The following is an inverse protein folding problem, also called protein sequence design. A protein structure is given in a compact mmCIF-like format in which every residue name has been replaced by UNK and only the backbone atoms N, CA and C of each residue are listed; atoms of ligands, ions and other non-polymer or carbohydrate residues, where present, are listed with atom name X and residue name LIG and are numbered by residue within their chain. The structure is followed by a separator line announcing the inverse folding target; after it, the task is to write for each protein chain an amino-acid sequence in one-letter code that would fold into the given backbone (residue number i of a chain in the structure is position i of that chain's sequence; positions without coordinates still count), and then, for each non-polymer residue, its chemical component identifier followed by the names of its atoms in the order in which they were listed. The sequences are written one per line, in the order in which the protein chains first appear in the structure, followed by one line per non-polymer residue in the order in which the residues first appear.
data_IF_806171745013
#
_entry.id   IF_806171745013
#
_cell.length_a   1.000
_cell.length_b   1.000
_cell.length_c   1.000
_cell.angle_alpha   90.00
_cell.angle_beta   90.00
_cell.angle_gamma   90.00
#
_symmetry.space_group_name_H-M   'P 1'
#
loop_
_entity.id
_entity.type
_entity.pdbx_description
1 polymer ?
#
# COMPACT_ATOMS: atom_id res chain seq x y z
N UNK A 1 10.13 -15.87 10.04
CA UNK A 1 11.45 -15.99 9.32
C UNK A 1 12.40 -15.39 10.47
N UNK A 2 12.49 -16.24 11.75
CA UNK A 2 13.64 -15.33 12.97
C UNK A 2 14.91 -15.25 12.52
N UNK A 3 15.49 -16.57 11.58
CA UNK A 3 16.75 -16.37 11.54
C UNK A 3 17.00 -15.56 10.07
N UNK A 4 16.14 -15.08 9.06
CA UNK A 4 16.31 -13.94 7.86
C UNK A 4 16.07 -15.05 7.18
N UNK A 5 16.28 -14.63 5.64
CA UNK A 5 15.67 -15.47 4.57
C UNK A 5 16.70 -14.83 3.53
N UNK A 6 17.29 -15.60 2.49
CA UNK A 6 17.95 -15.47 1.50
C UNK A 6 18.27 -16.63 0.63
N UNK A 7 17.53 -16.35 -0.76
CA UNK A 7 17.63 -17.05 -1.72
C UNK A 7 18.82 -17.32 -2.76
N UNK A 8 19.56 -18.38 -2.76
CA UNK A 8 20.95 -17.97 -3.51
C UNK A 8 20.91 -18.49 -4.83
N UNK A 9 19.40 -19.09 -5.62
CA UNK A 9 19.06 -18.94 -6.77
C UNK A 9 18.11 -18.91 -7.11
N UNK A 10 17.48 -18.37 -8.16
CA UNK A 10 15.98 -17.93 -8.76
C UNK A 10 15.00 -19.33 -7.98
N UNK A 11 15.46 -20.75 -8.10
CA UNK A 11 14.52 -21.38 -7.94
C UNK A 11 14.63 -22.23 -6.91
N UNK A 12 14.86 -21.17 -5.85
CA UNK A 12 15.13 -21.36 -4.26
C UNK A 12 14.13 -20.01 -3.79
N UNK A 13 13.79 -19.48 -4.28
CA UNK A 13 12.90 -17.77 -4.49
C UNK A 13 11.52 -18.66 -3.94
N UNK A 14 10.91 -17.83 -2.79
CA UNK A 14 9.50 -18.70 -2.08
C UNK A 14 8.33 -17.62 -2.65
N UNK A 15 7.70 -18.44 -3.58
CA UNK A 15 6.31 -17.82 -3.73
C UNK A 15 5.45 -17.36 -2.96
N UNK A 16 4.78 -16.32 -2.90
CA UNK A 16 3.86 -15.50 -2.12
C UNK A 16 2.23 -15.73 -3.24
N UNK A 17 1.81 -16.14 -2.99
CA UNK A 17 0.00 -16.77 -3.23
C UNK A 17 -1.13 -15.31 -3.29
N UNK A 18 -0.82 -14.77 -1.76
CA UNK A 18 -1.55 -13.99 -1.77
C UNK A 18 -0.97 -12.63 -1.98
N UNK A 19 -0.05 -12.39 -2.84
CA UNK A 19 0.51 -10.87 -2.89
C UNK A 19 0.88 -10.49 -4.42
N UNK A 20 0.22 -9.67 -4.64
CA UNK A 20 0.50 -9.14 -6.41
C UNK A 20 0.99 -7.99 -6.15
N UNK A 21 1.36 -7.46 -7.26
CA UNK A 21 2.45 -5.89 -7.56
C UNK A 21 1.39 -5.81 -8.68
N UNK A 22 1.22 -4.27 -8.84
CA UNK A 22 0.23 -3.70 -9.68
C UNK A 22 1.35 -2.25 -10.03
N UNK A 23 1.07 -2.34 -11.30
CA UNK A 23 1.98 -1.46 -12.07
C UNK A 23 1.06 -0.44 -12.81
N UNK A 24 0.90 1.00 -12.22
CA UNK A 24 -0.24 1.94 -12.92
C UNK A 24 0.65 2.09 -14.42
N UNK A 25 -0.29 1.60 -15.32
CA UNK A 25 -0.61 1.99 -16.65
C UNK A 25 -0.82 3.47 -17.07
N UNK A 26 -1.73 3.90 -16.93
CA UNK A 26 -2.67 5.36 -16.74
C UNK A 26 -3.42 5.93 -15.67
N UNK A 27 -3.45 7.35 -15.61
CA UNK A 27 -4.62 7.79 -14.91
C UNK A 27 -4.97 8.78 -16.22
N UNK A 28 -6.71 9.29 -15.64
CA UNK A 28 -7.19 9.61 -16.58
C UNK A 28 -8.40 10.76 -15.30
N UNK A 29 -8.40 12.04 -15.37
CA UNK A 29 -9.60 12.57 -14.85
C UNK A 29 -10.75 12.47 -15.27
N UNK A 30 -11.64 11.65 -14.86
CA UNK A 30 -13.55 11.61 -15.16
C UNK A 30 -14.18 12.37 -14.48
N UNK A 31 -14.27 13.52 -13.82
CA UNK A 31 -14.38 14.07 -12.84
C UNK A 31 -16.04 14.64 -13.33
N UNK A 32 -15.47 14.93 -14.27
CA UNK A 32 -16.79 15.42 -15.23
C UNK A 32 -18.06 14.67 -15.63
N UNK A 33 -17.23 13.55 -16.12
CA UNK A 33 -18.07 11.94 -16.39
C UNK A 33 -19.12 11.54 -15.23
N UNK A 34 -18.43 11.68 -14.39
CA UNK A 34 -18.97 11.31 -13.26
C UNK A 34 -19.47 12.40 -12.31
N UNK A 35 -19.85 13.71 -12.28
CA UNK A 35 -20.57 14.32 -11.71
C UNK A 35 -21.64 14.55 -12.84
N UNK A 36 -21.60 14.53 -13.67
CA UNK A 36 -22.48 14.58 -14.90
C UNK A 36 -23.68 13.68 -14.54
N UNK A 37 -23.27 12.54 -14.31
CA UNK A 37 -24.31 11.02 -13.93
C UNK A 37 -25.32 11.47 -12.80
N UNK A 38 -25.02 12.97 -11.61
CA UNK A 38 -25.41 13.02 -10.36
C UNK A 38 -26.69 14.13 -10.57
N UNK A 39 -28.14 13.96 -10.58
CA UNK A 39 -29.12 14.64 -11.48
C UNK A 39 -29.18 15.67 -9.90
N UNK A 40 -28.98 16.86 -10.29
CA UNK A 40 -29.47 17.53 -9.64
C UNK A 40 -30.51 17.59 -8.33
N UNK A 41 -29.77 17.68 -7.12
CA UNK A 41 -31.17 17.82 -5.89
C UNK A 41 -30.78 16.23 -5.31
N UNK A 42 -30.23 15.35 -5.44
CA UNK A 42 -30.12 13.99 -5.22
C UNK A 42 -29.33 13.87 -3.71
N UNK A 43 -29.97 13.07 -3.01
CA UNK A 43 -29.80 13.10 -1.61
C UNK A 43 -28.04 12.54 -1.12
N UNK A 44 -27.71 12.68 -0.35
CA UNK A 44 -25.73 12.19 0.12
C UNK A 44 -26.07 10.60 -0.15
N UNK A 45 -26.95 10.12 0.48
CA UNK A 45 -27.22 8.27 0.44
C UNK A 45 -27.49 7.94 -0.93
N UNK A 46 -28.44 8.44 -1.99
CA UNK A 46 -28.42 7.97 -2.72
C UNK A 46 -27.31 8.85 -4.22
N UNK A 47 -26.44 9.36 -3.82
CA UNK A 47 -25.13 9.89 -4.23
C UNK A 47 -24.55 9.60 -4.64
N UNK A 48 -23.57 8.92 -3.36
CA UNK A 48 -23.23 7.40 -3.41
C UNK A 48 -23.29 6.83 -3.86
N UNK A 49 -24.49 5.75 -4.28
CA UNK A 49 -25.05 4.88 -4.98
C UNK A 49 -24.90 5.25 -6.71
N UNK A 50 -25.23 6.42 -6.70
CA UNK A 50 -25.11 6.67 -8.31
C UNK A 50 -23.32 6.64 -8.63
N UNK A 51 -22.41 7.55 -8.12
CA UNK A 51 -21.12 7.44 -8.14
C UNK A 51 -20.88 6.02 -7.80
N UNK A 52 -20.81 4.85 -7.09
CA UNK A 52 -20.45 4.01 -7.08
C UNK A 52 -21.11 2.76 -8.71
N UNK A 53 -21.85 3.12 -8.61
CA UNK A 53 -22.47 2.31 -10.05
C UNK A 53 -22.26 3.00 -11.97
N UNK A 54 -21.71 4.10 -11.64
CA UNK A 54 -20.79 5.06 -12.75
C UNK A 54 -19.30 4.61 -12.73
N UNK A 55 -18.60 4.82 -11.62
CA UNK A 55 -17.35 4.45 -11.29
C UNK A 55 -16.98 3.10 -11.94
N UNK A 56 -18.25 2.05 -11.43
CA UNK A 56 -17.98 0.35 -12.16
C UNK A 56 -18.01 0.78 -13.59
N UNK A 57 -19.13 1.32 -14.20
CA UNK A 57 -19.27 1.18 -15.42
C UNK A 57 -17.72 2.16 -16.09
N UNK A 58 -17.33 3.01 -15.80
CA UNK A 58 -16.58 3.61 -16.68
C UNK A 58 -15.11 2.87 -16.34
N UNK A 59 -14.85 1.91 -15.27
CA UNK A 59 -13.38 1.47 -15.14
C UNK A 59 -13.84 -0.11 -15.59
N UNK A 60 -15.14 -0.58 -15.85
CA UNK A 60 -15.31 -1.56 -16.78
C UNK A 60 -14.89 -1.67 -18.44
N UNK A 61 -15.62 -0.48 -18.83
CA UNK A 61 -15.15 -0.02 -20.08
C UNK A 61 -13.67 0.26 -20.49
N UNK A 62 -13.41 1.27 -19.76
CA UNK A 62 -11.72 1.13 -19.36
C UNK A 62 -10.94 0.34 -19.96
N UNK A 63 -11.40 -1.02 -19.64
CA UNK A 63 -10.50 -2.18 -19.64
C UNK A 63 -11.12 -3.41 -20.35
N UNK A 64 -12.06 -2.87 -21.17
CA UNK A 64 -13.35 -4.01 -21.63
C UNK A 64 -12.67 -4.33 -22.92
N UNK A 65 -11.45 -4.16 -23.69
CA UNK A 65 -10.47 -5.05 -24.35
C UNK A 65 -9.27 -5.76 -24.00
N UNK A 66 -9.09 -5.69 -23.06
CA UNK A 66 -7.42 -6.13 -22.20
C UNK A 66 -7.69 -6.84 -20.93
N UNK A 67 -8.05 -7.93 -21.00
CA UNK A 67 -8.36 -8.94 -19.70
C UNK A 67 -7.28 -8.82 -18.81
N UNK A 68 -5.91 -7.87 -19.12
CA UNK A 68 -4.84 -8.38 -17.95
C UNK A 68 -4.97 -6.71 -17.24
N UNK A 69 -5.48 -5.96 -17.60
CA UNK A 69 -5.70 -4.83 -16.89
C UNK A 69 -6.56 -4.55 -16.19
N UNK A 70 -6.36 -4.19 -14.82
CA UNK A 70 -7.70 -4.09 -13.87
C UNK A 70 -7.91 -2.50 -13.84
N UNK A 71 -8.78 -1.69 -13.80
CA UNK A 71 -9.37 -0.22 -13.54
C UNK A 71 -10.02 -0.27 -12.36
N UNK A 72 -9.94 1.07 -11.41
CA UNK A 72 -10.85 1.77 -10.81
C UNK A 72 -10.80 3.56 -10.57
N UNK A 73 -11.84 3.62 -10.06
CA UNK A 73 -11.73 5.35 -9.89
C UNK A 73 -11.80 5.56 -8.15
N UNK A 74 -10.99 6.95 -7.78
CA UNK A 74 -10.55 6.78 -6.60
C UNK A 74 -11.30 8.44 -6.48
N UNK A 75 -11.87 8.83 -6.14
CA UNK A 75 -12.47 9.60 -5.73
C UNK A 75 -11.79 10.62 -4.28
N UNK A 76 -11.14 11.93 -4.83
CA UNK A 76 -10.13 12.73 -4.25
C UNK A 76 -11.39 14.13 -3.94
N UNK A 77 -10.37 15.37 -2.58
CA UNK A 77 -10.95 15.93 -2.27
C UNK A 77 -12.34 15.81 -1.77
N UNK A 78 -12.51 15.09 -1.20
CA UNK A 78 -13.99 14.27 -0.97
C UNK A 78 -14.91 13.95 -1.72
N UNK A 79 -14.80 13.60 -2.95
CA UNK A 79 -15.58 13.51 -4.03
C UNK A 79 -15.56 14.27 -4.38
N UNK A 80 -14.90 15.26 -5.00
CA UNK A 80 -15.14 16.16 -5.67
C UNK A 80 -14.67 16.14 -7.43
N UNK A 81 -13.22 15.23 -6.88
CA UNK A 81 -13.01 15.22 -8.51
C UNK A 81 -12.72 13.53 -8.28
N UNK A 82 -12.65 12.97 -9.77
CA UNK A 82 -12.67 11.29 -9.88
C UNK A 82 -11.16 11.31 -10.71
N UNK A 83 -10.80 10.13 -10.26
CA UNK A 83 -9.50 10.00 -11.34
C UNK A 83 -9.51 8.23 -11.82
N UNK A 84 -9.84 8.30 -12.73
CA UNK A 84 -9.44 6.65 -12.86
C UNK A 84 -8.04 6.41 -13.12
N UNK A 85 -7.41 5.08 -12.97
CA UNK A 85 -6.28 4.14 -12.72
C UNK A 85 -6.18 3.16 -13.44
N UNK A 86 -5.82 2.98 -14.35
CA UNK A 86 -5.44 1.45 -15.05
C UNK A 86 -3.95 1.23 -14.53
N UNK A 87 -4.47 -0.20 -14.60
CA UNK A 87 -3.16 -0.68 -13.67
C UNK A 87 -2.64 -2.61 -14.58
N UNK A 88 -1.91 -2.98 -14.22
CA UNK A 88 -1.48 -4.33 -14.32
C UNK A 88 -1.38 -5.30 -13.46
N UNK A 89 -1.47 -6.01 -13.25
CA UNK A 89 -1.89 -6.89 -12.14
C UNK A 89 -0.46 -8.03 -12.18
N UNK A 90 0.12 -8.75 -11.77
CA UNK A 90 1.78 -9.55 -11.50
C UNK A 90 1.30 -9.95 -10.24
N UNK A 91 1.00 -11.68 -10.69
CA UNK A 91 0.81 -12.59 -9.30
C UNK A 91 1.55 -13.82 -8.86
N UNK A 92 2.99 -13.41 -10.00
CA UNK A 92 3.50 -14.42 -8.94
C UNK A 92 5.03 -13.72 -8.74
N UNK A 93 5.43 -13.90 -7.41
CA UNK A 93 5.68 -12.38 -6.60
C UNK A 93 6.20 -13.35 -5.74
N UNK A 94 7.93 -13.47 -5.93
CA UNK A 94 8.48 -14.47 -4.69
C UNK A 94 9.51 -13.60 -4.11
N UNK A 95 9.59 -14.00 -2.77
CA UNK A 95 10.72 -13.86 -1.91
C UNK A 95 12.17 -14.24 -1.90
N UNK A 96 13.00 -12.83 -2.21
CA UNK A 96 14.03 -13.36 -2.72
C UNK A 96 15.43 -13.10 -1.26
N UNK A 97 15.00 -11.99 -0.02
CA UNK A 97 15.38 -11.81 0.48
C UNK A 97 14.82 -10.72 1.39
N UNK A 98 14.83 -11.50 3.14
CA UNK A 98 14.41 -10.97 4.46
C UNK A 98 15.30 -10.82 5.24
N UNK A 99 15.89 -9.85 6.05
CA UNK A 99 16.97 -9.80 7.25
C UNK A 99 16.16 -10.96 8.65
N UNK A 100 16.80 -10.79 9.12
CA UNK A 100 16.61 -11.33 10.23
C UNK A 100 15.88 -10.74 11.14
N UNK A 101 14.86 -11.24 12.03
CA UNK A 101 14.34 -10.44 13.27
C UNK A 101 15.01 -9.34 13.98
N UNK A 102 16.16 -9.82 14.56
CA UNK A 102 17.30 -9.11 15.11
C UNK A 102 17.67 -7.60 14.73
N UNK A 103 17.46 -7.63 12.84
CA UNK A 103 17.99 -6.55 12.28
C UNK A 103 16.38 -5.91 12.29
N UNK A 104 15.43 -6.95 12.04
CA UNK A 104 14.43 -5.85 11.21
C UNK A 104 13.23 -5.45 12.78
N UNK A 105 13.65 -5.60 13.86
CA UNK A 105 13.16 -5.46 15.05
C UNK A 105 14.19 -4.79 15.99
N UNK A 106 15.34 -3.97 15.78
CA UNK A 106 16.42 -3.69 16.36
C UNK A 106 15.98 -2.56 17.08
N UNK A 107 16.50 -2.77 18.45
CA UNK A 107 15.99 -2.00 19.53
C UNK A 107 14.30 -2.10 19.46
N UNK A 108 13.44 -2.71 19.32
CA UNK A 108 11.84 -3.00 19.27
C UNK A 108 11.10 -2.12 19.13
N UNK A 109 10.46 -1.69 20.07
CA UNK A 109 9.52 -0.70 19.78
C UNK A 109 10.03 0.66 20.00
N UNK A 110 10.43 0.68 21.47
CA UNK A 110 11.01 2.11 22.01
C UNK A 110 11.91 2.87 21.12
N UNK A 111 12.93 1.93 20.21
CA UNK A 111 14.30 2.59 19.41
C UNK A 111 13.37 2.86 17.60
N UNK A 112 12.06 1.89 17.53
CA UNK A 112 11.81 2.49 16.03
C UNK A 112 10.89 3.58 15.87
N UNK A 113 11.09 4.79 16.70
CA UNK A 113 10.38 5.88 16.62
C UNK A 113 11.30 7.06 17.28
N UNK A 114 12.59 6.78 17.21
CA UNK A 114 13.58 7.45 18.18
C UNK A 114 14.95 7.70 17.14
N UNK A 115 15.37 8.92 16.78
CA UNK A 115 16.35 8.84 15.94
C UNK A 115 17.94 9.02 16.72
N UNK A 116 19.00 8.56 16.47
CA UNK A 116 19.16 7.97 14.74
C UNK A 116 18.37 6.50 14.93
N UNK A 117 17.92 6.10 13.98
CA UNK A 117 17.24 4.27 13.60
C UNK A 117 17.79 3.75 12.95
N UNK A 118 18.10 2.18 13.61
CA UNK A 118 19.00 1.44 13.54
C UNK A 118 18.10 -0.01 12.83
N UNK A 119 16.86 0.05 12.63
CA UNK A 119 15.90 -1.36 12.43
C UNK A 119 16.04 -1.45 10.77
N UNK A 120 16.26 -2.45 10.26
CA UNK A 120 16.65 -2.86 9.16
C UNK A 120 15.13 -3.29 8.69
N UNK A 121 14.13 -2.89 8.71
CA UNK A 121 12.61 -3.94 8.45
C UNK A 121 12.46 -3.69 7.16
N UNK A 122 12.68 -4.28 6.16
CA UNK A 122 12.80 -4.59 4.68
C UNK A 122 12.79 -5.63 4.15
N UNK A 123 11.93 -6.37 3.10
CA UNK A 123 12.21 -7.18 2.25
C UNK A 123 12.16 -7.22 0.96
N UNK A 124 13.11 -7.55 -0.29
CA UNK A 124 13.39 -7.92 -1.46
C UNK A 124 12.21 -9.13 -2.05
N UNK A 125 11.31 -8.63 -2.84
CA UNK A 125 10.35 -9.52 -3.75
C UNK A 125 11.09 -9.59 -5.36
N UNK A 126 10.70 -10.33 -6.00
CA UNK A 126 10.87 -10.51 -7.17
C UNK A 126 9.56 -10.90 -7.94
N UNK A 127 9.62 -10.19 -9.08
CA UNK A 127 7.77 -10.30 -10.32
C UNK A 127 8.97 -11.18 -10.69
N UNK A 128 7.95 -12.29 -11.37
CA UNK A 128 7.85 -13.00 -12.64
C UNK A 128 6.57 -13.09 -13.29
N UNK A 129 6.76 -13.20 -14.72
CA UNK A 129 6.28 -12.98 -15.83
C UNK A 129 6.06 -14.53 -16.36
N UNK A 130 5.45 -14.75 -17.57
CA UNK A 130 5.24 -15.31 -19.00
C UNK A 130 6.51 -15.28 -19.58
N UNK A 131 6.74 -15.86 -20.45
CA UNK A 131 8.12 -16.29 -21.32
C UNK A 131 7.79 -14.67 -22.31
N UNK A 132 6.59 -14.33 -22.70
CA UNK A 132 5.95 -12.92 -23.36
C UNK A 132 6.14 -11.67 -22.64
N UNK A 133 6.64 -11.74 -21.13
CA UNK A 133 6.78 -10.64 -20.12
C UNK A 133 4.98 -9.99 -19.22
N UNK A 134 4.46 -11.05 -19.78
CA UNK A 134 2.76 -10.44 -19.63
C UNK A 134 2.52 -11.89 -18.01
N UNK A 135 1.78 -11.28 -17.29
CA UNK A 135 1.10 -11.50 -16.36
C UNK A 135 0.96 -12.54 -16.04
N UNK A 136 1.28 -13.52 -14.94
CA UNK A 136 0.83 -15.16 -15.24
C UNK A 136 0.53 -15.48 -14.09
N UNK A 137 0.02 -16.75 -13.89
CA UNK A 137 -0.41 -17.59 -12.57
C UNK A 137 1.03 -17.90 -12.02
N UNK A 138 1.28 -18.01 -10.69
CA UNK A 138 3.01 -18.81 -10.86
C UNK A 138 2.82 -20.36 -11.34
N UNK A 139 3.98 -20.35 -11.71
CA UNK A 139 4.34 -21.65 -12.56
C UNK A 139 6.27 -21.41 -12.66
N UNK A 140 6.51 -22.60 -12.06
CA UNK A 140 7.78 -22.85 -12.10
C UNK A 140 8.57 -22.70 -13.56
N UNK A 141 7.78 -22.31 -14.77
CA UNK A 141 8.22 -21.86 -16.06
C UNK A 141 8.55 -20.44 -16.28
N UNK A 142 7.91 -19.86 -15.29
CA UNK A 142 7.59 -17.96 -15.40
C UNK A 142 8.97 -18.02 -15.47
N UNK A 143 9.88 -16.41 -16.12
CA UNK A 143 10.60 -15.76 -16.01
C UNK A 143 10.59 -14.69 -15.23
N UNK A 144 11.67 -13.82 -14.83
CA UNK A 144 11.96 -12.71 -14.09
C UNK A 144 11.16 -11.77 -15.32
N UNK A 145 10.37 -10.72 -14.68
CA UNK A 145 9.74 -9.68 -15.07
C UNK A 145 11.04 -8.65 -15.63
N UNK A 146 10.76 -8.41 -16.94
CA UNK A 146 11.33 -7.33 -16.90
C UNK A 146 11.00 -5.96 -17.53
N UNK A 147 10.83 -5.11 -16.86
CA UNK A 147 10.10 -3.53 -16.66
C UNK A 147 11.23 -2.70 -17.68
N UNK A 148 10.01 -2.40 -18.38
CA UNK A 148 10.63 -1.42 -19.42
C UNK A 148 11.60 -0.13 -19.02
N UNK A 149 11.53 0.25 -17.84
CA UNK A 149 12.39 1.38 -16.85
C UNK A 149 11.89 0.94 -15.46
N UNK A 150 13.26 1.07 -15.18
CA UNK A 150 13.54 0.65 -13.45
C UNK A 150 14.54 1.71 -12.84
N UNK A 151 14.63 2.00 -11.52
CA UNK A 151 15.20 3.07 -10.77
C UNK A 151 16.55 2.47 -10.35
N UNK A 152 17.72 2.91 -11.17
CA UNK A 152 18.83 2.51 -10.89
C UNK A 152 19.45 2.59 -9.04
N UNK A 153 19.80 1.99 -8.83
CA UNK A 153 20.57 1.86 -7.17
C UNK A 153 22.04 2.48 -7.16
N UNK A 154 21.74 4.05 -6.73
CA UNK A 154 23.38 4.75 -6.70
C UNK A 154 23.97 4.55 -5.49
N UNK A 155 25.21 4.03 -5.86
CA UNK A 155 26.34 4.02 -4.22
C UNK A 155 26.95 5.01 -3.91
N UNK A 156 27.00 6.52 -5.10
CA UNK A 156 27.44 7.95 -4.83
C UNK A 156 27.10 8.44 -3.87
N UNK A 157 26.19 8.06 -2.75
CA UNK A 157 25.50 8.62 -1.57
C UNK A 157 24.74 9.49 -1.81
N UNK A 158 24.77 10.62 -1.17
CA UNK A 158 24.11 11.98 -0.66
C UNK A 158 24.80 13.15 -0.19
N UNK A 159 24.73 14.28 -0.17
CA UNK A 159 25.36 15.18 0.37
C UNK A 159 24.39 16.29 1.71
N UNK A 160 24.94 17.11 1.93
CA UNK A 160 24.11 17.87 2.46
C UNK A 160 23.42 18.92 1.74
N UNK A 161 22.06 19.04 1.44
CA UNK A 161 21.08 19.96 0.89
C UNK A 161 20.71 19.19 -0.49
N UNK A 162 21.17 17.67 -0.82
CA UNK A 162 20.73 17.24 -1.79
C UNK A 162 19.58 17.12 -1.63
N UNK A 163 18.72 16.95 -3.00
CA UNK A 163 16.92 16.65 -2.88
C UNK A 163 17.20 15.01 -2.89
N UNK A 164 16.22 15.22 -1.94
CA UNK A 164 15.54 13.53 -1.22
C UNK A 164 13.76 13.74 -2.04
N UNK A 165 13.46 12.67 -2.10
CA UNK A 165 12.12 12.33 -2.40
C UNK A 165 11.11 10.92 -1.88
N UNK A 166 10.42 10.46 -1.34
CA UNK A 166 9.72 9.45 -1.15
C UNK A 166 8.68 8.93 -1.98
N UNK A 167 8.39 8.42 -2.55
CA UNK A 167 7.40 7.88 -3.01
C UNK A 167 6.40 6.83 -2.68
N UNK A 168 5.05 6.50 -2.48
CA UNK A 168 4.24 5.74 -2.56
C UNK A 168 3.09 6.14 -2.11
N UNK A 169 1.98 4.79 -1.68
CA UNK A 169 0.67 5.23 -2.07
C UNK A 169 0.08 5.09 -0.37
N UNK A 170 -0.03 6.61 0.43
CA UNK A 170 -0.10 6.56 1.65
C UNK A 170 -1.63 6.04 1.97
N UNK A 171 -1.97 5.67 2.73
CA UNK A 171 -3.38 4.89 2.91
C UNK A 171 -4.31 5.79 3.32
N UNK A 172 -4.02 6.88 4.42
CA UNK A 172 -5.17 8.21 4.10
C UNK A 172 -3.81 9.50 4.40
N UNK A 173 -4.74 10.91 3.96
CA UNK A 173 -4.06 12.15 4.14
C UNK A 173 -4.96 12.89 4.95
N UNK A 174 -4.72 13.63 6.05
CA UNK A 174 -5.44 14.72 6.55
C UNK A 174 -4.71 15.86 6.31
N UNK A 175 -4.53 16.61 4.92
CA UNK A 175 -4.66 17.90 4.57
C UNK A 175 -5.39 18.55 4.79
N UNK A 176 -5.54 20.56 4.68
CA UNK A 176 -6.53 21.18 5.04
C UNK A 176 -7.79 20.54 5.96
N UNK A 177 -7.95 20.35 7.04
CA UNK A 177 -8.92 20.31 8.05
C UNK A 177 -9.50 21.14 8.31
N UNK A 178 -10.43 21.92 8.55
CA UNK A 178 -10.67 23.30 8.66
C UNK A 178 -10.30 22.81 10.87
N UNK A 179 -10.04 24.62 11.33
CA UNK A 179 -10.07 24.63 12.45
C UNK A 179 -10.66 23.84 13.58
N UNK A 180 -12.01 23.29 13.12
CA UNK A 180 -13.75 22.36 13.82
C UNK A 180 -12.71 21.21 14.03
N UNK A 181 -12.36 20.86 12.17
CA UNK A 181 -12.06 19.28 12.07
C UNK A 181 -10.25 18.98 13.19
N UNK A 182 -9.26 19.88 12.84
CA UNK A 182 -8.51 19.94 13.99
C UNK A 182 -8.82 19.66 15.37
N UNK A 183 -9.90 20.84 16.21
CA UNK A 183 -10.97 20.50 17.42
C UNK A 183 -11.01 19.11 17.46
N UNK A 184 -12.10 19.23 16.93
CA UNK A 184 -12.65 17.33 16.78
C UNK A 184 -11.26 16.18 16.79
N UNK A 185 -10.15 16.59 16.35
CA UNK A 185 -9.05 15.41 16.50
C UNK A 185 -8.84 15.52 17.62
N UNK A 186 -8.23 16.35 18.33
CA UNK A 186 -7.60 17.00 19.31
C UNK A 186 -8.33 15.83 20.42
N UNK A 187 -9.81 16.80 20.68
CA UNK A 187 -10.05 16.72 21.99
C UNK A 187 -11.59 15.21 21.90
N UNK A 188 -11.55 15.16 20.91
CA UNK A 188 -12.44 13.71 20.68
C UNK A 188 -11.73 12.59 20.19
N UNK A 189 -11.48 12.69 18.98
CA UNK A 189 -10.39 11.40 18.37
C UNK A 189 -9.13 10.83 19.31
N UNK A 190 -8.48 11.58 18.82
CA UNK A 190 -6.99 11.57 19.77
C UNK A 190 -7.68 11.63 21.32
N UNK A 191 -8.34 12.09 22.17
CA UNK A 191 -8.50 11.55 23.78
C UNK A 191 -9.58 10.14 23.71
N UNK A 192 -10.27 9.89 22.60
CA UNK A 192 -10.40 8.45 23.04
C UNK A 192 -9.43 7.70 22.63
N UNK A 193 -8.88 7.57 21.65
CA UNK A 193 -7.79 6.67 21.19
C UNK A 193 -6.78 6.71 22.51
N UNK A 194 -6.14 7.38 23.32
CA UNK A 194 -5.23 7.69 24.33
C UNK A 194 -6.19 6.69 25.19
N UNK A 195 -6.96 7.20 25.87
CA UNK A 195 -7.87 6.39 26.67
C UNK A 195 -7.72 5.18 26.24
N UNK A 196 -8.54 4.58 25.22
CA UNK A 196 -8.30 2.67 24.77
C UNK A 196 -7.37 2.61 25.08
N UNK A 197 -6.44 2.77 24.65
CA UNK A 197 -4.60 2.30 24.16
C UNK A 197 -3.59 2.72 25.39
N UNK A 198 -4.38 3.10 26.49
CA UNK A 198 -3.68 3.39 27.99
C UNK A 198 -4.61 1.74 28.68
N UNK A 199 -5.37 1.79 28.04
CA UNK A 199 -6.02 0.63 29.17
C UNK A 199 -5.53 -0.47 28.44
N UNK A 200 -5.05 -1.00 27.55
CA UNK A 200 -4.89 -1.86 26.46
C UNK A 200 -3.69 -2.68 27.21
N UNK A 201 -2.74 -2.08 27.36
CA UNK A 201 -1.25 -2.14 28.17
C UNK A 201 -1.17 -2.79 29.85
N UNK A 202 -2.04 -1.79 30.11
CA UNK A 202 -2.26 -2.29 31.60
C UNK A 202 -3.25 -3.93 31.93
N UNK A 203 -4.10 -4.04 30.72
CA UNK A 203 -4.67 -5.44 30.69
C UNK A 203 -3.72 -6.50 30.16
N UNK A 204 -2.70 -6.36 29.09
CA UNK A 204 -1.58 -7.11 28.31
C UNK A 204 -0.54 -7.74 29.95
N UNK A 205 0.32 -6.56 30.51
CA UNK A 205 0.65 -7.01 31.67
C UNK A 205 0.27 -7.33 32.99
N UNK A 206 -1.06 -7.42 33.31
CA UNK A 206 -2.04 -7.99 34.01
C UNK A 206 -1.88 -9.47 33.78
N UNK A 207 -2.19 -10.17 32.00
CA UNK A 207 -2.41 -11.39 32.07
C UNK A 207 -0.98 -11.83 31.70
N UNK A 208 -0.07 -11.28 31.31
CA UNK A 208 1.22 -11.90 31.33
C UNK A 208 2.04 -12.12 32.88
N UNK A 209 1.59 -11.09 33.59
CA UNK A 209 1.77 -11.54 35.11
C UNK A 209 1.40 -12.77 35.91
N UNK A 210 -0.11 -13.54 35.55
CA UNK A 210 -0.56 -14.83 35.48
C UNK A 210 0.32 -15.72 34.95
N UNK A 211 1.01 -15.76 34.12
CA UNK A 211 1.93 -16.46 33.37
C UNK A 211 3.09 -16.53 33.89
N UNK A 212 3.37 -17.32 35.14
CA UNK A 212 4.53 -18.10 35.83
C UNK A 212 4.85 -19.11 34.39
N UNK A 213 5.94 -19.41 34.23
CA UNK A 213 6.09 -20.43 34.39
C UNK A 213 6.40 -21.59 35.25
N UNK A 214 6.08 -22.72 35.92
CA UNK A 214 6.70 -23.99 36.18
C UNK A 214 7.96 -24.12 36.07
#
# INVERSE_FOLDING_TARGET
MRDGFVADSLSKELPNPDLFVSFLIRTEDVTERVLQAIPVGTKENDRALIVDSISTLIAQEAVANDTLLRAEITPFYGGNEFYLSVYKDYYDVRLVFAPPSSVGKFGGDTDNWVWPRHTGDFSVFRIYADQNNQPAAYSPENVPYHPDYFAPVSLGGYEQGSFCMTMGYPGSTSRYLSSFGIDERINTDNAAMINVRTIKPVSYTHLRAHETPE
#
